data_IF_280218265693
#
_entry.id   IF_280218265693
#
_cell.length_a   1.000
_cell.length_b   1.000
_cell.length_c   1.000
_cell.angle_alpha   90.00
_cell.angle_beta   90.00
_cell.angle_gamma   90.00
#
_symmetry.space_group_name_H-M   'P 1'
#
loop_
_entity.id
_entity.type
_entity.pdbx_description
1 polymer ?
#
# COMPACT_ATOMS: atom_id res chain seq x y z
N UNK A 1 -35.07 -1.91 -8.06
CA UNK A 1 -35.68 -2.49 -6.64
C UNK A 1 -34.29 -1.20 -6.43
N UNK A 2 -35.19 -0.81 -5.13
CA UNK A 2 -34.48 -0.51 -3.96
C UNK A 2 -33.66 -1.09 -3.13
N UNK A 3 -32.63 -0.98 -2.70
CA UNK A 3 -31.87 -1.50 -1.54
C UNK A 3 -31.29 -0.82 0.03
N UNK A 4 -31.49 -0.85 0.86
CA UNK A 4 -31.09 0.15 1.67
C UNK A 4 -30.01 -0.27 2.32
N UNK A 5 -29.00 0.87 2.79
CA UNK A 5 -28.39 0.32 3.77
C UNK A 5 -28.57 0.45 5.28
N UNK A 6 -28.07 -0.69 5.87
CA UNK A 6 -28.22 -1.30 7.29
C UNK A 6 -27.13 -0.37 7.98
N UNK A 7 -27.16 0.71 8.54
CA UNK A 7 -26.13 1.45 9.64
C UNK A 7 -26.32 0.31 11.00
N UNK A 8 -25.07 0.06 11.16
CA UNK A 8 -24.34 -0.13 12.52
C UNK A 8 -23.54 0.68 13.13
N UNK A 9 -24.74 1.12 14.33
CA UNK A 9 -24.20 1.73 15.32
C UNK A 9 -23.24 1.13 16.09
N UNK A 10 -21.71 1.88 16.20
CA UNK A 10 -20.73 1.59 17.26
C UNK A 10 -21.05 2.01 18.57
N UNK A 11 -21.71 1.16 19.40
CA UNK A 11 -21.87 1.91 21.12
C UNK A 11 -20.23 2.30 21.72
N UNK A 12 -19.92 3.50 21.84
CA UNK A 12 -18.88 3.99 22.29
C UNK A 12 -18.63 3.84 23.59
N UNK A 13 -18.19 2.82 24.21
CA UNK A 13 -18.26 2.68 26.09
C UNK A 13 -16.62 2.46 25.97
N UNK A 14 -16.15 3.86 26.65
CA UNK A 14 -15.27 3.89 27.47
C UNK A 14 -15.15 4.77 28.38
N UNK A 15 -15.51 4.45 29.91
CA UNK A 15 -15.76 5.00 31.27
C UNK A 15 -13.98 5.38 31.39
N UNK A 16 -13.27 6.91 31.07
CA UNK A 16 -12.19 6.76 32.29
C UNK A 16 -12.30 8.02 32.79
N UNK A 17 -12.69 8.42 33.67
CA UNK A 17 -12.73 9.57 34.55
C UNK A 17 -11.36 9.87 34.89
N UNK A 18 -10.28 11.15 34.88
CA UNK A 18 -9.83 11.75 35.60
C UNK A 18 -9.07 12.88 35.11
N UNK A 19 -8.87 13.47 35.67
CA UNK A 19 -7.68 14.95 35.85
C UNK A 19 -7.82 15.75 35.11
N UNK A 20 -8.59 16.85 35.34
CA UNK A 20 -8.25 18.10 34.56
C UNK A 20 -6.93 19.00 34.92
N UNK A 21 -6.45 19.28 33.65
CA UNK A 21 -5.09 20.00 34.08
C UNK A 21 -5.15 21.29 33.11
N UNK A 22 -5.49 22.09 33.26
CA UNK A 22 -5.09 23.38 32.36
C UNK A 22 -3.57 24.13 32.30
N UNK A 23 -3.51 24.22 31.54
CA UNK A 23 -1.96 24.57 30.90
C UNK A 23 -1.32 24.99 29.88
N UNK A 24 -1.41 25.30 29.52
CA UNK A 24 -1.20 26.37 27.96
C UNK A 24 0.67 25.86 27.80
N UNK A 25 0.97 25.30 26.75
CA UNK A 25 1.92 25.45 25.07
C UNK A 25 2.44 24.45 24.73
N UNK A 26 2.38 24.79 23.13
CA UNK A 26 3.91 23.79 22.77
C UNK A 26 3.29 22.28 21.73
N UNK A 27 2.62 22.20 21.07
CA UNK A 27 2.44 21.09 19.74
C UNK A 27 3.92 20.78 19.57
N UNK A 28 4.43 19.37 20.36
CA UNK A 28 5.31 18.46 19.08
C UNK A 28 4.77 17.92 17.97
N UNK A 29 4.01 19.28 16.61
CA UNK A 29 4.04 18.56 15.52
C UNK A 29 5.46 17.79 15.49
N UNK A 30 5.36 16.34 15.33
CA UNK A 30 6.23 15.09 14.68
C UNK A 30 5.74 14.30 13.87
N UNK A 31 5.93 13.59 12.79
CA UNK A 31 5.28 13.90 11.56
C UNK A 31 5.85 12.29 11.20
N UNK A 32 4.75 12.01 10.57
CA UNK A 32 4.75 11.15 9.59
C UNK A 32 3.53 11.81 8.49
N UNK A 33 3.33 13.27 7.72
CA UNK A 33 3.71 12.77 6.48
C UNK A 33 4.40 11.76 5.78
N UNK A 34 3.40 10.54 6.02
CA UNK A 34 3.76 9.15 4.96
C UNK A 34 3.35 9.68 3.79
N UNK A 35 4.13 10.73 3.19
CA UNK A 35 3.94 10.94 1.32
C UNK A 35 3.26 9.86 0.75
N UNK A 36 1.95 9.46 0.96
CA UNK A 36 1.52 8.29 0.18
C UNK A 36 1.28 8.70 -1.32
N UNK A 37 2.65 8.16 -1.81
CA UNK A 37 3.16 8.59 -3.50
C UNK A 37 1.43 8.32 -4.08
N UNK A 38 0.97 9.45 -4.41
CA UNK A 38 -0.25 9.13 -5.35
C UNK A 38 -0.30 8.06 -6.44
N UNK A 39 -1.44 7.58 -6.50
CA UNK A 39 -1.95 6.34 -6.37
C UNK A 39 -1.34 6.19 -8.39
N UNK A 40 -1.20 6.74 -8.81
CA UNK A 40 -0.24 7.01 -10.24
C UNK A 40 1.52 7.16 -10.25
N UNK A 41 1.71 7.60 -9.10
CA UNK A 41 3.46 7.72 -9.22
C UNK A 41 3.37 6.00 -8.48
N UNK A 42 3.13 5.27 -7.57
CA UNK A 42 2.71 3.70 -7.45
C UNK A 42 2.55 3.00 -8.44
N UNK A 43 1.75 3.12 -9.20
CA UNK A 43 1.58 2.71 -10.42
C UNK A 43 2.91 2.66 -11.45
N UNK A 44 3.11 3.44 -11.69
CA UNK A 44 4.61 3.63 -12.25
C UNK A 44 5.89 3.07 -12.10
N UNK A 45 5.99 2.85 -11.05
CA UNK A 45 6.62 2.11 -9.90
C UNK A 45 7.04 1.04 -9.91
N UNK A 46 5.40 0.47 -10.11
CA UNK A 46 4.97 -1.01 -10.16
C UNK A 46 5.24 -1.41 -11.87
N UNK A 47 4.92 -0.74 -12.51
CA UNK A 47 5.30 -0.93 -13.75
C UNK A 47 6.33 -0.91 -14.34
N UNK A 48 7.71 -0.07 -13.63
CA UNK A 48 8.94 -0.50 -14.28
C UNK A 48 9.33 -1.59 -13.41
N UNK A 49 8.96 -2.08 -12.33
CA UNK A 49 9.49 -3.21 -11.84
C UNK A 49 9.20 -4.32 -12.08
N UNK A 50 7.72 -4.32 -12.39
CA UNK A 50 7.06 -5.62 -13.68
C UNK A 50 8.18 -5.74 -14.78
N UNK A 51 8.57 -4.60 -15.83
CA UNK A 51 9.00 -4.99 -16.65
C UNK A 51 10.70 -5.19 -16.12
N UNK A 52 11.03 -4.45 -15.25
CA UNK A 52 12.61 -5.43 -15.12
C UNK A 52 12.82 -6.66 -14.34
N UNK A 53 11.22 -7.04 -14.10
CA UNK A 53 11.05 -8.95 -13.78
C UNK A 53 11.05 -9.00 -14.75
N UNK A 54 11.06 -8.62 -16.18
CA UNK A 54 11.10 -9.57 -17.25
C UNK A 54 10.08 -9.61 -17.97
N UNK A 55 8.62 -8.70 -17.79
CA UNK A 55 7.54 -8.81 -18.27
C UNK A 55 7.37 -8.05 -19.30
N UNK A 56 7.96 -7.90 -20.09
CA UNK A 56 7.62 -7.02 -20.97
C UNK A 56 6.39 -7.48 -22.09
N UNK A 57 5.82 -6.71 -23.22
CA UNK A 57 4.39 -7.14 -23.98
C UNK A 57 5.30 -8.39 -24.46
N UNK A 58 6.22 -8.95 -25.16
CA UNK A 58 6.13 -9.90 -25.46
C UNK A 58 5.92 -11.43 -24.61
N UNK A 59 6.45 -10.95 -23.55
CA UNK A 59 6.50 -12.02 -22.74
C UNK A 59 4.97 -12.35 -21.80
N UNK A 60 4.11 -11.25 -22.20
CA UNK A 60 3.15 -11.38 -20.87
C UNK A 60 2.52 -12.53 -21.87
N UNK A 61 2.43 -11.83 -23.40
CA UNK A 61 1.59 -13.09 -24.68
C UNK A 61 1.99 -14.24 -24.24
N UNK A 62 3.23 -14.68 -23.95
CA UNK A 62 3.71 -15.64 -23.86
C UNK A 62 3.44 -16.57 -22.30
N UNK A 63 3.09 -15.61 -21.47
CA UNK A 63 3.40 -15.99 -20.10
C UNK A 63 2.01 -15.82 -19.08
N UNK A 64 1.25 -15.76 -19.83
CA UNK A 64 -0.33 -15.54 -19.64
C UNK A 64 -0.53 -16.58 -19.28
N UNK A 65 -0.91 -17.57 -20.13
CA UNK A 65 -1.50 -18.94 -20.42
C UNK A 65 -0.70 -19.95 -19.47
N UNK A 66 0.49 -19.97 -18.74
CA UNK A 66 1.19 -20.67 -18.13
C UNK A 66 1.53 -19.97 -16.69
N UNK A 67 0.40 -19.09 -15.33
CA UNK A 67 0.62 -18.34 -14.58
C UNK A 67 1.46 -19.28 -13.56
N UNK A 68 1.52 -20.80 -13.81
CA UNK A 68 1.68 -21.85 -12.78
C UNK A 68 3.24 -22.34 -12.99
N UNK A 69 3.68 -22.28 -14.24
CA UNK A 69 4.81 -22.54 -14.46
C UNK A 69 6.24 -21.42 -14.08
N UNK A 70 7.02 -22.36 -13.73
CA UNK A 70 8.62 -21.80 -13.44
C UNK A 70 9.06 -21.10 -13.79
N UNK A 71 8.68 -20.32 -14.76
CA UNK A 71 9.01 -19.33 -16.01
C UNK A 71 8.16 -18.07 -15.70
N UNK A 72 7.21 -18.15 -15.02
CA UNK A 72 6.15 -17.16 -14.46
C UNK A 72 6.56 -16.92 -13.22
N UNK A 73 6.71 -17.86 -12.12
CA UNK A 73 7.34 -18.06 -10.69
C UNK A 73 8.18 -17.10 -10.69
N UNK A 74 9.47 -17.57 -10.73
CA UNK A 74 10.69 -16.76 -11.17
C UNK A 74 10.52 -15.85 -11.52
N UNK A 75 9.76 -15.12 -12.60
CA UNK A 75 9.78 -13.56 -12.69
C UNK A 75 8.99 -12.43 -11.90
N UNK A 76 8.20 -13.22 -11.24
CA UNK A 76 6.83 -12.80 -9.90
C UNK A 76 7.92 -12.72 -8.71
N UNK A 77 8.55 -13.45 -8.49
CA UNK A 77 9.52 -13.76 -7.34
C UNK A 77 10.57 -12.83 -7.47
N UNK A 78 10.99 -12.37 -8.62
CA UNK A 78 11.54 -11.48 -9.07
C UNK A 78 11.22 -9.57 -8.80
N UNK A 79 9.79 -9.52 -9.46
CA UNK A 79 9.28 -8.30 -9.15
C UNK A 79 8.40 -8.01 -7.72
N UNK A 80 8.29 -9.23 -6.90
CA UNK A 80 8.25 -8.94 -5.52
C UNK A 80 9.85 -8.35 -4.57
N UNK A 81 10.14 -8.81 -4.82
CA UNK A 81 11.85 -7.93 -4.38
C UNK A 81 11.84 -6.90 -4.59
N UNK A 82 11.72 -6.78 -6.21
CA UNK A 82 11.88 -5.64 -6.50
C UNK A 82 11.19 -4.22 -5.70
N UNK A 83 9.64 -4.42 -6.00
CA UNK A 83 8.74 -3.87 -4.91
C UNK A 83 9.25 -3.74 -3.91
N UNK A 84 9.49 -4.93 -3.20
CA UNK A 84 9.51 -4.75 -1.95
C UNK A 84 10.63 -3.34 -1.63
N UNK A 85 11.84 -3.47 -2.00
CA UNK A 85 13.27 -2.50 -2.08
C UNK A 85 12.50 -0.72 -2.04
N UNK A 86 11.48 -0.44 -3.23
CA UNK A 86 11.27 0.84 -3.32
C UNK A 86 10.12 1.03 -2.65
N UNK A 87 9.42 0.35 -1.80
CA UNK A 87 8.91 0.47 -0.92
C UNK A 87 9.24 0.61 0.26
N UNK A 88 10.03 -0.06 0.41
CA UNK A 88 11.42 0.73 1.81
C UNK A 88 11.95 2.17 1.74
N UNK A 89 12.28 2.24 0.39
CA UNK A 89 13.13 3.41 -0.04
C UNK A 89 11.66 4.18 0.29
N UNK A 90 11.00 4.53 -0.34
CA UNK A 90 9.72 4.90 -0.40
C UNK A 90 9.05 5.74 1.54
N UNK A 91 9.67 4.70 2.34
CA UNK A 91 9.47 4.74 4.02
C UNK A 91 10.58 5.33 4.55
N UNK A 92 11.67 5.59 4.13
CA UNK A 92 12.80 6.70 4.67
C UNK A 92 13.46 7.51 4.42
N UNK A 93 12.82 8.28 3.55
CA UNK A 93 12.66 9.71 2.78
C UNK A 93 11.69 10.31 2.67
#
# INVERSE_FOLDING_TARGET
MKTSFTTFAAIIGLMASGAFGVARAQAPASPSHQQSASVGEQVKSDLIDWEKAGFDQHTYDVLSYDVFGDAYQKRYAKYKKLRKLHTHQSTQN
#
